data_IF_938315759382
#
_entry.id   IF_938315759382
#
_cell.length_a   1.000
_cell.length_b   1.000
_cell.length_c   1.000
_cell.angle_alpha   90.00
_cell.angle_beta   90.00
_cell.angle_gamma   90.00
#
_symmetry.space_group_name_H-M   'P 1'
#
loop_
_entity.id
_entity.type
_entity.pdbx_description
1 polymer ?
#
# COMPACT_ATOMS: atom_id res chain seq x y z
N UNK A 1 -2.24 13.68 -17.92
CA UNK A 1 -1.51 13.86 -16.29
C UNK A 1 -1.89 12.48 -15.96
N UNK A 2 -0.39 11.56 -15.69
CA UNK A 2 -0.60 10.35 -15.20
C UNK A 2 -0.04 10.70 -13.60
N UNK A 3 -0.91 9.70 -13.18
CA UNK A 3 -0.69 9.36 -11.30
C UNK A 3 -1.56 10.59 -11.04
N UNK A 4 -2.88 11.26 -11.71
CA UNK A 4 -3.66 12.74 -11.35
C UNK A 4 -3.68 12.67 -9.84
N UNK A 5 -3.58 11.45 -9.16
CA UNK A 5 -4.01 11.55 -7.66
C UNK A 5 -2.89 12.45 -6.87
N UNK A 6 -1.37 12.66 -7.47
CA UNK A 6 -0.48 13.64 -6.63
C UNK A 6 -0.73 15.17 -7.02
N UNK A 7 -2.01 15.42 -7.35
CA UNK A 7 -2.95 17.02 -7.30
C UNK A 7 -4.08 16.50 -6.56
N UNK A 8 -4.54 15.69 -5.95
CA UNK A 8 -5.63 15.62 -5.00
C UNK A 8 -5.55 16.21 -4.12
N UNK A 9 -5.15 17.21 -3.46
CA UNK A 9 -4.96 18.47 -2.58
C UNK A 9 -5.08 19.60 -3.49
N UNK A 10 -5.86 20.30 -3.38
CA UNK A 10 -6.20 21.75 -3.99
C UNK A 10 -5.02 22.80 -3.74
N UNK A 11 -4.65 22.61 -2.45
CA UNK A 11 -3.28 23.41 -2.06
C UNK A 11 -1.97 23.15 -2.42
N UNK A 12 -1.53 22.24 -2.63
CA UNK A 12 -0.34 21.33 -3.03
C UNK A 12 0.59 22.81 -4.10
N UNK A 13 1.70 22.89 -4.25
CA UNK A 13 2.77 23.50 -4.86
C UNK A 13 2.63 22.60 -6.32
N UNK A 14 2.35 21.35 -6.38
CA UNK A 14 2.37 20.89 -7.58
C UNK A 14 0.89 21.23 -8.79
N UNK A 15 -0.31 21.05 -7.47
CA UNK A 15 -1.44 21.44 -8.12
C UNK A 15 -1.82 23.06 -8.20
N UNK A 16 -0.94 24.31 -8.14
CA UNK A 16 -0.83 25.23 -7.94
C UNK A 16 0.16 25.41 -9.54
N UNK A 17 1.17 25.05 -9.69
CA UNK A 17 2.22 25.31 -10.52
C UNK A 17 1.17 24.18 -12.33
N UNK A 18 0.55 23.42 -11.88
CA UNK A 18 -0.22 22.12 -12.96
C UNK A 18 -1.43 23.31 -13.18
N UNK A 19 -1.79 24.16 -12.82
CA UNK A 19 -3.32 25.16 -13.23
C UNK A 19 -2.96 26.45 -13.73
N UNK A 20 -1.96 26.62 -13.87
CA UNK A 20 -0.86 27.77 -14.89
C UNK A 20 -0.76 27.43 -16.20
N UNK A 21 -0.98 25.87 -16.49
CA UNK A 21 -0.69 25.44 -18.05
C UNK A 21 -1.70 25.63 -18.59
N UNK A 22 -1.53 26.45 -19.86
CA UNK A 22 -2.29 26.05 -20.57
C UNK A 22 -2.40 24.92 -21.82
N UNK A 23 -3.62 24.59 -22.21
CA UNK A 23 -3.66 23.65 -23.10
C UNK A 23 -5.12 23.51 -23.41
N UNK A 24 -5.15 22.76 -24.95
CA UNK A 24 -6.74 23.00 -25.52
C UNK A 24 -7.32 21.56 -25.15
N UNK A 25 -6.85 20.58 -24.18
CA UNK A 25 -7.09 19.58 -24.01
C UNK A 25 -6.56 19.10 -22.59
N UNK A 26 -7.35 18.60 -21.23
CA UNK A 26 -6.96 18.24 -19.94
C UNK A 26 -7.06 16.74 -20.30
N UNK A 27 -6.31 16.18 -19.69
CA UNK A 27 -6.85 14.79 -19.38
C UNK A 27 -5.96 14.16 -18.34
N UNK A 28 -6.94 13.12 -17.39
CA UNK A 28 -6.20 13.48 -15.95
C UNK A 28 -6.64 11.61 -15.48
N UNK A 29 -5.16 10.90 -15.65
CA UNK A 29 -5.27 9.29 -15.31
C UNK A 29 -4.95 9.24 -13.68
N UNK A 30 -5.94 7.86 -13.39
CA UNK A 30 -5.22 7.91 -11.39
C UNK A 30 -6.18 6.42 -11.73
N UNK A 31 -5.83 5.49 -10.95
CA UNK A 31 -6.50 4.13 -10.66
C UNK A 31 -7.24 4.98 -9.03
N UNK A 32 -7.04 5.91 -8.50
CA UNK A 32 -7.55 5.99 -7.29
C UNK A 32 -8.31 7.80 -7.29
N UNK A 33 -9.28 8.27 -7.72
CA UNK A 33 -9.79 9.50 -7.64
C UNK A 33 -10.17 9.72 -6.87
N UNK A 34 -10.33 9.80 -5.77
CA UNK A 34 -11.15 9.54 -4.30
C UNK A 34 -9.92 8.72 -3.16
N UNK A 35 -9.44 9.36 -2.90
CA UNK A 35 -8.62 8.84 -1.59
C UNK A 35 -8.84 8.86 0.18
N UNK A 36 -8.88 9.83 0.45
CA UNK A 36 -9.36 10.29 1.47
C UNK A 36 -10.55 11.54 1.58
N UNK A 37 -11.16 12.58 0.58
CA UNK A 37 -11.93 12.81 0.83
C UNK A 37 -12.77 13.11 -0.71
N UNK A 38 -14.04 13.32 -0.95
CA UNK A 38 -14.65 14.20 -2.05
C UNK A 38 -13.49 15.02 -2.68
N UNK A 39 -12.89 15.99 -1.69
CA UNK A 39 -12.18 17.18 -2.43
C UNK A 39 -10.82 16.37 -3.05
N UNK A 40 -10.94 15.52 -2.99
CA UNK A 40 -9.92 14.65 -3.96
C UNK A 40 -10.26 14.79 -5.24
N UNK A 41 -11.53 13.85 -5.45
CA UNK A 41 -12.02 13.84 -6.61
C UNK A 41 -12.35 15.95 -7.34
N UNK A 42 -12.89 16.30 -6.98
CA UNK A 42 -13.12 17.94 -6.65
C UNK A 42 -11.95 18.38 -7.34
N UNK A 43 -10.61 18.08 -6.94
CA UNK A 43 -9.59 18.64 -7.16
C UNK A 43 -8.72 18.83 -8.78
N UNK A 44 -8.95 17.16 -9.01
CA UNK A 44 -8.37 16.49 -9.97
C UNK A 44 -10.04 16.88 -11.27
N UNK A 45 -10.97 17.00 -11.14
CA UNK A 45 -12.35 17.16 -11.83
C UNK A 45 -11.66 18.77 -11.99
N UNK A 46 -11.55 19.74 -11.42
CA UNK A 46 -11.27 21.14 -11.90
C UNK A 46 -10.31 21.69 -12.08
N UNK A 47 -9.01 20.34 -12.33
CA UNK A 47 -7.92 20.28 -13.50
C UNK A 47 -8.23 20.25 -14.40
N UNK A 48 -9.19 18.96 -14.64
CA UNK A 48 -9.78 18.79 -16.15
C UNK A 48 -10.32 19.88 -16.88
N UNK A 49 -11.28 19.68 -15.89
CA UNK A 49 -12.75 20.90 -16.38
C UNK A 49 -12.98 22.43 -15.41
N UNK A 50 -12.26 23.47 -15.41
CA UNK A 50 -12.17 24.04 -14.44
C UNK A 50 -13.78 24.72 -14.02
N UNK A 51 -14.35 25.16 -12.94
CA UNK A 51 -15.38 24.96 -12.64
C UNK A 51 -16.85 24.35 -13.24
N UNK A 52 -16.38 23.17 -13.53
CA UNK A 52 -17.63 21.94 -14.02
C UNK A 52 -18.07 21.43 -12.36
N UNK A 53 -17.23 21.55 -11.37
CA UNK A 53 -17.96 21.20 -9.58
C UNK A 53 -18.27 22.20 -9.21
N UNK A 54 -18.52 23.12 -9.63
CA UNK A 54 -18.30 24.85 -8.92
C UNK A 54 -16.95 25.14 -8.37
N UNK A 55 -17.45 25.98 -7.40
CA UNK A 55 -16.23 26.23 -6.67
C UNK A 55 -15.90 25.32 -4.93
N UNK A 56 -14.77 25.36 -4.75
CA UNK A 56 -14.58 23.95 -3.27
C UNK A 56 -15.40 24.23 -2.36
N UNK A 57 -15.45 25.32 -2.20
CA UNK A 57 -16.63 26.16 -1.04
C UNK A 57 -18.16 25.51 -0.68
N UNK A 58 -18.56 25.80 -2.28
CA UNK A 58 -19.62 25.31 -2.59
C UNK A 58 -19.58 23.69 -2.75
N UNK A 59 -18.94 23.06 -3.22
CA UNK A 59 -18.82 22.03 -3.52
C UNK A 59 -18.65 21.33 -1.99
N UNK A 60 -17.52 21.79 -1.63
CA UNK A 60 -17.52 21.28 0.24
C UNK A 60 -18.84 21.40 1.03
N UNK A 61 -19.42 22.75 0.96
CA UNK A 61 -20.94 22.66 1.46
C UNK A 61 -21.96 21.78 1.15
N UNK A 62 -22.10 21.09 -0.07
CA UNK A 62 -22.92 20.09 -0.80
C UNK A 62 -22.51 18.62 -0.70
N UNK A 63 -21.41 18.55 -0.89
CA UNK A 63 -21.05 16.59 -0.49
C UNK A 63 -20.30 16.85 0.53
N UNK A 64 -19.90 17.33 1.31
CA UNK A 64 -19.03 16.89 2.87
C UNK A 64 -19.28 17.11 3.81
N UNK A 65 -19.27 16.29 4.40
CA UNK A 65 -19.80 16.44 6.46
C UNK A 65 -18.71 17.22 6.93
N UNK A 66 -19.89 17.88 7.81
CA UNK A 66 -18.95 19.27 8.56
C UNK A 66 -18.81 18.46 9.48
N UNK A 67 -19.72 17.45 10.48
CA UNK A 67 -20.18 16.64 11.73
C UNK A 67 -19.88 15.05 11.28
N UNK A 68 -19.14 14.70 12.09
CA UNK A 68 -20.43 13.00 12.50
C UNK A 68 -21.33 12.63 12.45
N UNK A 69 -22.09 14.06 12.90
CA UNK A 69 -23.70 13.34 13.06
C UNK A 69 -24.21 13.69 11.75
N UNK A 70 -23.54 14.53 10.81
CA UNK A 70 -24.62 15.05 9.31
C UNK A 70 -24.25 13.67 8.61
N UNK A 71 -26.00 13.23 8.52
CA UNK A 71 -25.78 12.30 7.23
C UNK A 71 -25.20 12.98 5.40
N UNK A 72 -24.97 12.17 4.58
CA UNK A 72 -24.09 13.07 3.64
C UNK A 72 -25.63 12.47 2.69
N UNK A 73 -26.15 13.38 2.02
CA UNK A 73 -27.95 13.14 1.23
C UNK A 73 -27.27 12.27 0.40
N UNK A 74 -27.78 11.31 0.32
CA UNK A 74 -27.83 9.80 -0.65
C UNK A 74 -27.94 10.57 -1.83
N UNK A 75 -29.13 11.47 -2.24
CA UNK A 75 -29.52 12.16 -3.31
C UNK A 75 -28.32 12.98 -3.89
N UNK A 76 -27.84 13.72 -3.49
CA UNK A 76 -26.62 14.25 -3.37
C UNK A 76 -25.38 13.49 -4.45
N UNK A 77 -25.48 12.48 -3.20
CA UNK A 77 -24.29 11.69 -4.12
C UNK A 77 -24.20 11.19 -5.50
N UNK A 78 -25.76 10.39 -5.79
CA UNK A 78 -26.27 10.29 -6.94
C UNK A 78 -26.03 11.15 -7.89
N UNK A 79 -26.53 12.46 -7.55
CA UNK A 79 -26.34 13.47 -8.33
C UNK A 79 -24.43 13.72 -9.15
N UNK A 80 -24.03 14.16 -7.98
CA UNK A 80 -22.80 14.01 -8.08
C UNK A 80 -21.80 12.54 -9.28
N UNK A 81 -22.43 11.35 -8.82
CA UNK A 81 -22.28 11.08 -9.80
C UNK A 81 -22.52 10.67 -10.90
N UNK A 82 -23.72 11.24 -11.47
CA UNK A 82 -24.25 11.34 -12.51
C UNK A 82 -23.29 12.63 -13.23
N UNK A 83 -23.27 13.54 -12.54
CA UNK A 83 -22.23 14.71 -13.46
C UNK A 83 -21.04 14.47 -13.58
N UNK A 84 -20.63 13.78 -12.75
CA UNK A 84 -18.79 13.05 -12.93
C UNK A 84 -18.70 12.00 -13.90
N UNK A 85 -19.82 11.37 -14.43
CA UNK A 85 -20.37 10.04 -15.38
C UNK A 85 -19.87 10.64 -16.75
N UNK A 86 -20.36 12.06 -16.54
CA UNK A 86 -20.10 12.97 -18.11
C UNK A 86 -18.52 13.37 -18.40
N UNK A 87 -17.67 13.03 -17.34
CA UNK A 87 -16.01 13.50 -17.90
C UNK A 87 -15.49 12.51 -17.32
N UNK A 88 -15.97 11.35 -16.61
CA UNK A 88 -14.95 10.47 -15.89
C UNK A 88 -15.27 8.82 -16.65
N UNK A 89 -13.77 8.55 -17.09
CA UNK A 89 -14.45 6.65 -17.91
C UNK A 89 -13.80 6.13 -17.00
N UNK A 90 -14.68 5.06 -16.05
CA UNK A 90 -13.52 4.10 -15.39
C UNK A 90 -13.74 2.89 -15.71
N UNK A 91 -12.48 1.84 -16.14
CA UNK A 91 -12.61 0.47 -16.46
C UNK A 91 -11.68 -0.46 -15.29
N UNK A 92 -12.92 -1.46 -15.19
CA UNK A 92 -11.64 -2.57 -14.47
C UNK A 92 -11.04 -2.95 -15.39
N UNK A 93 -9.74 -3.93 -14.35
CA UNK A 93 -8.89 -4.66 -16.14
C UNK A 93 -9.75 -5.97 -15.89
N UNK A 94 -10.73 -6.67 -15.07
CA UNK A 94 -11.21 -7.92 -15.27
C UNK A 94 -12.17 -7.50 -16.18
N UNK A 95 -13.24 -6.28 -16.76
CA UNK A 95 -14.18 -6.01 -17.37
C UNK A 95 -13.81 -6.38 -19.15
N UNK A 96 -12.09 -5.32 -19.50
CA UNK A 96 -11.65 -5.14 -20.75
C UNK A 96 -10.35 -6.61 -21.27
N UNK A 97 -9.78 -7.21 -19.81
CA UNK A 97 -8.71 -7.98 -20.14
C UNK A 97 -8.72 -9.43 -20.14
N UNK A 98 -9.81 -9.77 -21.43
CA UNK A 98 -10.12 -11.50 -21.31
C UNK A 98 -9.02 -12.55 -20.94
N UNK A 99 -7.76 -11.82 -21.15
CA UNK A 99 -6.40 -13.08 -21.17
C UNK A 99 -5.82 -12.92 -19.48
N UNK A 100 -6.50 -11.99 -19.05
CA UNK A 100 -5.57 -12.01 -17.63
C UNK A 100 -5.66 -13.15 -16.82
N UNK A 101 -4.77 -13.99 -16.09
CA UNK A 101 -5.20 -15.37 -15.62
C UNK A 101 -6.20 -14.48 -14.04
N UNK A 102 -6.46 -15.84 -12.87
CA UNK A 102 -7.48 -15.36 -11.73
C UNK A 102 -6.29 -15.19 -10.94
N UNK A 103 -7.25 -13.74 -10.18
CA UNK A 103 -6.48 -13.19 -8.97
C UNK A 103 -7.10 -13.68 -8.08
N UNK A 104 -6.27 -14.53 -7.05
CA UNK A 104 -7.06 -15.32 -5.93
C UNK A 104 -6.71 -14.23 -4.57
N UNK A 105 -7.44 -13.65 -3.67
CA UNK A 105 -7.28 -12.75 -2.62
C UNK A 105 -7.26 -13.54 -1.10
N UNK A 106 -6.17 -13.70 -0.56
CA UNK A 106 -6.34 -15.28 0.45
C UNK A 106 -6.21 -14.10 1.56
N UNK A 107 -7.17 -14.17 2.36
CA UNK A 107 -6.52 -13.22 3.65
C UNK A 107 -6.76 -13.98 5.31
N UNK A 108 -5.15 -14.10 5.54
CA UNK A 108 -4.80 -14.53 6.40
C UNK A 108 -4.90 -13.89 8.01
N UNK A 109 -6.06 -14.01 9.08
CA UNK A 109 -5.81 -13.59 10.55
C UNK A 109 -5.59 -14.30 11.14
N UNK A 110 -4.64 -13.85 11.55
CA UNK A 110 -3.36 -14.33 12.58
C UNK A 110 -3.56 -13.98 14.26
N UNK A 111 -3.11 -15.36 14.97
CA UNK A 111 -3.07 -15.05 16.41
C UNK A 111 -2.01 -14.84 17.22
N UNK A 112 -1.77 -13.87 17.60
CA UNK A 112 -0.62 -13.41 18.59
C UNK A 112 -0.35 -14.72 19.74
N UNK A 113 1.26 -14.75 19.57
CA UNK A 113 1.43 -16.05 21.17
C UNK A 113 1.26 -14.97 22.06
N UNK A 114 1.29 -16.02 23.27
CA UNK A 114 0.94 -15.03 24.71
C UNK A 114 2.09 -14.22 24.89
N UNK A 115 3.63 -13.83 24.37
CA UNK A 115 4.62 -13.61 24.64
C UNK A 115 4.39 -12.34 23.76
N UNK A 116 3.26 -11.94 22.34
CA UNK A 116 3.58 -10.67 21.49
C UNK A 116 2.23 -10.10 21.97
N UNK A 117 1.04 -11.12 22.60
CA UNK A 117 -0.07 -10.41 23.49
C UNK A 117 0.30 -9.28 24.08
N UNK A 118 1.59 -10.06 25.91
CA UNK A 118 1.70 -9.62 26.66
C UNK A 118 2.76 -8.24 25.95
N UNK A 119 3.50 -8.51 24.84
CA UNK A 119 4.54 -7.34 24.82
C UNK A 119 3.78 -5.87 23.96
N UNK A 120 2.56 -6.56 23.58
CA UNK A 120 1.44 -5.72 22.75
C UNK A 120 0.47 -5.31 23.48
N UNK A 121 0.28 -5.59 24.86
CA UNK A 121 -0.66 -5.17 26.03
C UNK A 121 0.54 -4.21 26.63
N UNK A 122 1.57 -4.50 27.09
CA UNK A 122 2.78 -3.64 27.34
C UNK A 122 3.13 -2.31 26.82
N UNK A 123 3.43 -2.31 25.53
CA UNK A 123 3.28 -0.98 24.80
C UNK A 123 2.18 0.09 24.66
N UNK A 124 0.95 -0.94 24.84
CA UNK A 124 -0.24 -0.13 24.56
C UNK A 124 -0.57 0.66 25.63
N UNK A 125 -0.23 -0.01 27.06
CA UNK A 125 -0.64 0.61 28.23
C UNK A 125 0.41 1.26 28.24
N UNK A 126 1.44 1.26 27.94
CA UNK A 126 3.04 2.74 27.91
C UNK A 126 2.52 3.55 27.11
N UNK A 127 1.26 3.24 26.22
CA UNK A 127 1.55 4.74 24.93
C UNK A 127 -0.43 5.40 25.86
N UNK A 128 -0.97 4.19 26.37
CA UNK A 128 -2.18 4.60 26.75
C UNK A 128 -1.81 5.95 27.95
N UNK A 129 -0.92 5.85 28.49
CA UNK A 129 -0.48 6.19 30.22
C UNK A 129 -0.18 7.40 30.15
N UNK A 130 0.34 7.60 28.60
CA UNK A 130 0.81 8.91 27.75
C UNK A 130 -0.31 9.86 26.99
N UNK A 131 -1.08 9.16 26.70
CA UNK A 131 -2.04 10.25 26.24
C UNK A 131 -3.19 10.25 27.00
N UNK A 132 -3.42 10.19 28.31
CA UNK A 132 -4.26 10.90 29.27
C UNK A 132 -3.43 12.11 30.12
N UNK A 133 -2.09 12.17 29.74
CA UNK A 133 -1.35 13.12 30.54
C UNK A 133 -0.64 14.01 29.39
N UNK A 134 -1.45 13.89 28.36
CA UNK A 134 -1.01 14.85 27.44
C UNK A 134 -2.59 15.12 25.91
N UNK A 135 -2.55 16.40 24.78
CA UNK A 135 -3.66 16.38 24.14
C UNK A 135 -3.69 15.60 23.03
N UNK A 136 -4.74 15.30 22.61
CA UNK A 136 -5.28 14.61 21.51
C UNK A 136 -4.50 14.19 20.35
N UNK A 137 -3.20 14.44 20.07
CA UNK A 137 -1.99 14.15 18.90
C UNK A 137 -1.63 13.09 19.65
N UNK A 138 -1.81 12.61 20.51
CA UNK A 138 -0.98 11.57 20.67
C UNK A 138 -1.72 10.17 20.31
N UNK A 139 -2.68 10.55 20.05
CA UNK A 139 -3.75 8.84 19.50
C UNK A 139 -3.43 8.89 17.58
N UNK A 140 -3.24 9.47 17.28
CA UNK A 140 -2.59 8.72 15.96
C UNK A 140 -1.49 8.53 15.89
N UNK A 141 0.06 8.44 16.85
CA UNK A 141 1.09 8.21 17.33
C UNK A 141 0.46 6.90 17.96
N UNK A 142 -0.08 6.98 19.25
CA UNK A 142 -0.54 5.37 19.38
C UNK A 142 -0.89 4.34 18.43
N UNK A 143 -1.90 4.56 17.14
CA UNK A 143 -2.30 3.77 16.30
C UNK A 143 -0.88 3.66 15.30
N UNK A 144 -0.38 4.41 15.26
CA UNK A 144 1.11 4.26 14.49
C UNK A 144 1.83 3.18 15.23
N UNK A 145 2.27 3.25 16.50
CA UNK A 145 2.99 2.95 17.44
C UNK A 145 2.58 1.07 17.34
N UNK A 146 1.28 0.59 17.46
CA UNK A 146 0.45 -0.29 17.35
C UNK A 146 0.66 -1.18 16.52
N UNK A 147 0.60 -0.46 14.89
CA UNK A 147 0.41 -0.62 14.02
C UNK A 147 1.88 -0.93 13.37
N UNK A 148 2.92 -0.06 14.45
CA UNK A 148 4.19 -0.13 14.09
C UNK A 148 4.78 -2.12 14.15
N UNK A 149 3.93 -2.14 16.12
CA UNK A 149 4.54 -3.28 17.00
C UNK A 149 3.62 -4.52 15.75
N UNK A 150 2.59 -4.23 15.30
CA UNK A 150 2.05 -5.52 14.86
C UNK A 150 3.17 -5.92 13.26
N UNK A 151 4.06 -5.27 12.89
CA UNK A 151 4.82 -6.35 11.94
C UNK A 151 6.18 -6.55 12.27
N UNK A 152 6.57 -6.10 13.57
CA UNK A 152 7.59 -7.02 14.51
C UNK A 152 7.65 -6.98 16.13
N UNK A 153 7.62 -7.42 16.94
CA UNK A 153 7.65 -7.26 18.79
C UNK A 153 9.03 -6.42 18.95
N UNK A 154 10.17 -6.88 18.34
CA UNK A 154 11.16 -5.92 18.13
C UNK A 154 11.48 -4.80 17.23
N UNK A 155 10.43 -4.30 16.87
CA UNK A 155 10.55 -2.92 15.67
C UNK A 155 10.88 -1.80 15.93
N UNK A 156 10.72 -1.61 17.59
CA UNK A 156 11.25 -0.38 18.34
C UNK A 156 13.11 -0.68 19.05
N UNK A 157 13.66 -1.81 19.34
CA UNK A 157 14.57 -2.35 19.51
C UNK A 157 15.57 -2.73 18.19
N UNK A 158 16.75 -1.49 18.05
CA UNK A 158 17.33 -2.01 16.82
C UNK A 158 18.05 -2.65 17.38
N UNK A 159 18.63 -2.75 18.53
CA UNK A 159 20.04 -3.91 18.81
C UNK A 159 19.16 -5.17 19.27
N UNK A 160 18.39 -5.30 19.56
CA UNK A 160 17.20 -6.97 19.09
C UNK A 160 17.21 -7.06 17.99
N UNK A 161 16.57 -6.13 17.29
CA UNK A 161 16.52 -6.15 15.62
C UNK A 161 17.26 -7.30 14.68
N UNK A 162 18.57 -6.24 15.25
CA UNK A 162 19.81 -6.36 14.20
C UNK A 162 20.63 -7.76 14.83
N UNK A 163 20.64 -8.19 16.22
CA UNK A 163 21.69 -9.12 16.50
C UNK A 163 20.99 -10.27 16.99
N UNK A 164 19.68 -10.44 16.56
CA UNK A 164 18.77 -11.69 17.46
C UNK A 164 19.45 -12.72 16.06
N UNK A 165 19.05 -13.97 16.79
CA UNK A 165 19.17 -14.71 15.88
C UNK A 165 17.94 -15.00 15.04
N UNK A 166 18.39 -15.40 13.65
CA UNK A 166 17.41 -16.17 12.17
C UNK A 166 15.82 -16.82 13.27
N UNK A 167 16.67 -17.66 14.25
CA UNK A 167 14.83 -18.14 14.90
C UNK A 167 14.35 -17.26 15.91
N UNK A 168 15.21 -16.68 16.67
CA UNK A 168 14.51 -15.46 17.46
C UNK A 168 13.37 -14.86 16.47
N UNK A 169 14.07 -14.07 15.63
CA UNK A 169 13.14 -13.53 15.11
C UNK A 169 11.97 -14.01 14.46
N UNK A 170 12.06 -15.16 14.29
CA UNK A 170 10.79 -15.64 13.79
C UNK A 170 10.16 -16.46 14.27
N UNK A 171 10.58 -16.96 15.30
CA UNK A 171 9.76 -17.08 16.73
C UNK A 171 8.79 -15.99 17.67
N UNK A 172 9.00 -14.88 17.49
CA UNK A 172 8.87 -13.95 18.53
C UNK A 172 7.73 -13.23 17.41
N UNK A 173 7.28 -13.75 16.55
CA UNK A 173 6.40 -12.82 15.40
C UNK A 173 5.39 -14.31 14.78
N UNK A 174 4.55 -14.42 15.14
CA UNK A 174 3.64 -15.23 14.43
C UNK A 174 3.51 -15.04 13.12
N UNK A 175 3.13 -13.22 13.01
CA UNK A 175 3.19 -13.29 11.50
C UNK A 175 4.46 -13.35 10.68
N UNK A 176 5.45 -13.12 10.98
CA UNK A 176 7.05 -13.13 10.96
C UNK A 176 7.10 -14.68 10.53
N UNK A 177 6.24 -15.16 11.38
CA UNK A 177 6.78 -16.55 10.93
C UNK A 177 5.93 -17.66 10.26
N UNK A 178 4.49 -16.97 10.11
CA UNK A 178 3.63 -17.30 8.68
C UNK A 178 4.20 -17.06 7.67
N UNK A 179 5.25 -15.67 7.63
CA UNK A 179 5.45 -15.06 6.01
C UNK A 179 6.69 -16.25 5.95
N UNK A 180 7.74 -16.76 6.54
CA UNK A 180 8.24 -17.44 6.57
C UNK A 180 7.87 -18.82 5.96
N UNK A 181 6.52 -19.48 6.58
CA UNK A 181 5.67 -20.62 5.89
C UNK A 181 5.64 -20.21 4.75
N UNK A 182 4.99 -19.48 4.20
CA UNK A 182 4.49 -18.82 2.76
C UNK A 182 5.15 -18.99 1.97
N UNK A 183 6.75 -18.00 2.42
CA UNK A 183 7.69 -18.05 1.14
C UNK A 183 8.12 -19.78 0.80
N UNK A 184 8.24 -20.79 2.23
CA UNK A 184 8.79 -21.51 2.07
C UNK A 184 7.90 -22.58 0.74
N UNK A 185 6.50 -22.39 1.29
CA UNK A 185 5.61 -23.20 0.18
C UNK A 185 5.85 -22.85 -0.85
N UNK A 186 5.90 -21.45 -1.46
CA UNK A 186 5.92 -21.01 -2.55
C UNK A 186 7.50 -21.01 -3.39
N UNK A 187 8.49 -21.44 -2.35
CA UNK A 187 9.90 -21.59 -2.77
C UNK A 187 9.97 -22.87 -3.16
N UNK A 188 9.39 -24.31 -2.68
CA UNK A 188 8.82 -25.46 -3.20
C UNK A 188 8.17 -25.67 -4.37
N UNK A 189 7.19 -24.41 -4.69
CA UNK A 189 6.70 -24.32 -6.45
C UNK A 189 7.76 -23.95 -7.44
N UNK A 190 9.16 -23.26 -6.59
CA UNK A 190 9.91 -22.96 -7.77
C UNK A 190 9.41 -21.40 -8.26
N UNK A 191 8.46 -20.42 -7.67
CA UNK A 191 7.34 -19.59 -8.17
C UNK A 191 8.40 -18.30 -7.02
N UNK A 192 8.11 -17.20 -7.87
CA UNK A 192 8.01 -16.13 -7.25
C UNK A 192 7.15 -15.04 -7.07
N UNK A 193 7.82 -13.84 -5.30
CA UNK A 193 6.82 -13.78 -4.55
C UNK A 193 7.69 -12.08 -4.30
N UNK A 194 6.63 -11.37 -4.37
CA UNK A 194 6.82 -10.13 -4.21
C UNK A 194 6.21 -9.65 -2.54
N UNK A 195 6.89 -9.09 -1.68
CA UNK A 195 6.77 -8.64 -0.15
C UNK A 195 6.23 -7.56 0.00
N UNK A 196 5.69 -7.28 0.63
CA UNK A 196 5.18 -5.28 0.78
C UNK A 196 5.31 -4.95 2.20
N UNK A 197 5.63 -4.16 2.35
CA UNK A 197 5.87 -3.83 3.92
C UNK A 197 6.19 -2.19 3.71
N UNK A 198 5.82 -1.83 4.45
CA UNK A 198 5.96 -0.46 4.54
C UNK A 198 7.15 0.21 5.54
N UNK A 199 7.38 -0.54 6.52
CA UNK A 199 8.91 0.26 7.63
C UNK A 199 9.89 -0.17 6.68
N UNK A 200 10.90 0.62 6.57
CA UNK A 200 12.41 -0.06 6.04
C UNK A 200 12.95 -1.03 7.18
N UNK A 201 13.03 -0.80 8.20
CA UNK A 201 13.79 -1.77 9.06
C UNK A 201 13.45 -3.42 8.67
N UNK A 202 11.84 -3.49 8.47
CA UNK A 202 11.62 -4.73 7.86
C UNK A 202 12.09 -5.15 6.85
N UNK A 203 12.12 -4.29 5.83
CA UNK A 203 12.99 -4.77 4.41
C UNK A 203 14.27 -5.07 4.97
N UNK A 204 15.07 -4.63 5.79
CA UNK A 204 16.32 -4.73 6.20
C UNK A 204 16.53 -5.96 6.62
N UNK A 205 15.52 -6.75 7.55
CA UNK A 205 15.20 -7.85 8.34
C UNK A 205 14.20 -9.01 7.41
N UNK A 206 13.44 -8.37 6.33
CA UNK A 206 13.55 -9.46 5.63
C UNK A 206 14.33 -10.39 4.30
N UNK A 207 15.70 -9.06 3.98
CA UNK A 207 16.62 -9.25 3.42
C UNK A 207 17.51 -10.12 4.11
N UNK A 208 18.06 -9.83 5.44
CA UNK A 208 18.92 -10.58 5.66
C UNK A 208 18.53 -12.02 5.83
N UNK A 209 17.65 -12.25 7.09
CA UNK A 209 16.82 -13.17 6.96
C UNK A 209 16.36 -14.24 5.82
N UNK A 210 15.85 -14.06 4.94
CA UNK A 210 15.97 -14.96 3.63
C UNK A 210 16.77 -15.25 2.67
N UNK A 211 18.29 -14.17 3.06
CA UNK A 211 19.59 -14.31 2.31
C UNK A 211 20.14 -15.41 3.02
N UNK A 212 20.32 -15.25 4.37
CA UNK A 212 20.25 -16.85 5.12
C UNK A 212 20.19 -17.68 5.21
N UNK A 213 18.62 -17.42 5.52
CA UNK A 213 17.84 -18.75 5.34
C UNK A 213 17.68 -19.65 4.27
N UNK A 214 17.21 -18.73 2.98
CA UNK A 214 17.19 -19.65 2.04
C UNK A 214 18.58 -19.92 1.09
N UNK A 215 19.89 -18.85 1.36
CA UNK A 215 21.11 -18.84 0.53
C UNK A 215 20.86 -18.33 -0.80
N UNK A 216 19.78 -17.53 -0.87
CA UNK A 216 19.73 -16.83 -2.74
C UNK A 216 19.63 -15.13 -2.20
N UNK A 217 19.66 -14.21 -2.86
CA UNK A 217 19.55 -12.93 -3.36
C UNK A 217 18.24 -12.56 -3.09
N UNK A 218 17.95 -11.85 -1.96
CA UNK A 218 17.07 -11.05 -1.94
C UNK A 218 16.78 -9.49 -2.55
N UNK A 219 16.11 -9.57 -3.37
CA UNK A 219 15.96 -8.05 -3.95
C UNK A 219 15.38 -7.01 -3.12
N UNK A 220 15.50 -5.98 -3.11
CA UNK A 220 14.73 -4.80 -2.49
C UNK A 220 14.76 -3.95 -3.49
N UNK A 221 13.76 -2.79 -3.14
CA UNK A 221 13.42 -1.35 -3.32
C UNK A 221 12.19 -0.75 -2.51
N UNK A 222 12.78 0.19 -1.97
CA UNK A 222 12.74 1.26 -1.42
C UNK A 222 13.23 2.62 -1.32
N UNK A 223 12.44 3.99 -0.60
CA UNK A 223 13.07 5.09 -1.22
C UNK A 223 14.49 5.45 -1.05
N UNK A 224 15.52 4.40 -0.33
CA UNK A 224 16.60 3.95 -0.40
C UNK A 224 17.71 4.42 -2.04
N UNK A 225 16.16 3.55 -2.86
CA UNK A 225 16.97 2.93 -4.00
C UNK A 225 16.73 4.31 -5.29
N UNK A 226 18.00 4.41 -6.12
CA UNK A 226 17.72 5.47 -7.08
C UNK A 226 16.73 4.87 -8.32
N UNK A 227 16.25 5.78 -8.85
CA UNK A 227 14.84 5.13 -9.70
C UNK A 227 15.38 4.65 -10.62
N UNK A 228 16.51 4.75 -11.53
CA UNK A 228 17.39 4.59 -11.98
C UNK A 228 17.75 3.09 -12.15
N UNK A 229 18.16 2.71 -10.85
CA UNK A 229 18.58 1.31 -10.09
C UNK A 229 17.30 0.26 -10.16
N UNK A 230 15.93 0.50 -9.49
CA UNK A 230 14.92 0.23 -9.89
C UNK A 230 14.41 -0.79 -10.98
N UNK A 231 14.48 -0.13 -11.95
CA UNK A 231 14.18 -1.15 -13.03
C UNK A 231 15.06 -2.06 -13.52
N UNK A 232 16.46 -2.33 -13.42
CA UNK A 232 17.46 -2.96 -13.40
C UNK A 232 17.60 -3.88 -12.33
N UNK A 233 17.03 -3.89 -10.93
CA UNK A 233 17.02 -4.76 -9.95
C UNK A 233 15.64 -5.62 -10.30
N UNK A 234 14.55 -4.89 -10.97
CA UNK A 234 13.34 -5.72 -11.39
C UNK A 234 13.61 -6.69 -12.67
N UNK A 235 14.52 -6.19 -13.06
CA UNK A 235 14.95 -6.89 -14.39
C UNK A 235 15.66 -8.10 -14.35
N UNK A 236 16.68 -7.88 -13.52
CA UNK A 236 17.81 -9.20 -12.87
C UNK A 236 16.90 -9.76 -12.49
N UNK A 237 15.87 -9.52 -11.03
CA UNK A 237 14.61 -10.85 -10.59
C UNK A 237 14.28 -11.55 -11.60
N UNK A 238 13.50 -10.41 -12.66
CA UNK A 238 12.59 -11.03 -13.51
C UNK A 238 13.08 -12.58 -14.41
N UNK A 239 14.38 -12.31 -14.74
CA UNK A 239 15.76 -13.08 -15.64
C UNK A 239 15.43 -14.47 -14.88
N UNK A 240 15.68 -14.25 -13.55
CA UNK A 240 16.24 -15.61 -12.50
C UNK A 240 14.95 -16.45 -12.80
N UNK A 241 15.63 -17.66 -13.06
CA UNK A 241 14.81 -19.41 -13.30
C UNK A 241 14.26 -19.22 -11.66
N UNK A 242 13.26 -19.76 -11.44
CA UNK A 242 13.17 -20.45 -10.46
C UNK A 242 12.32 -19.84 -9.05
N UNK A 243 12.60 -19.90 -7.96
CA UNK A 243 12.42 -19.07 -6.92
C UNK A 243 13.06 -17.66 -7.02
N UNK A 244 12.29 -17.03 -6.26
CA UNK A 244 13.01 -15.10 -6.63
C UNK A 244 12.17 -14.91 -5.13
N UNK A 245 12.52 -13.95 -4.22
CA UNK A 245 12.28 -12.89 -3.38
C UNK A 245 12.36 -11.46 -3.69
N UNK A 246 11.48 -10.27 -3.72
CA UNK A 246 11.37 -9.52 -4.00
C UNK A 246 10.59 -8.62 -2.81
N UNK A 247 11.34 -7.71 -1.77
CA UNK A 247 10.74 -7.00 -0.75
C UNK A 247 10.40 -5.53 -1.51
N UNK A 248 9.36 -4.42 -1.20
CA UNK A 248 9.22 -3.64 -1.42
C UNK A 248 8.69 -2.91 -0.08
N UNK A 249 8.71 -1.67 -0.46
CA UNK A 249 7.71 -0.60 0.33
C UNK A 249 6.90 -0.11 -0.67
N UNK A 250 5.29 0.07 -0.44
CA UNK A 250 4.19 -0.14 -1.20
C UNK A 250 4.10 1.43 -1.99
N UNK A 251 4.70 2.81 -1.46
CA UNK A 251 4.79 4.13 -1.92
C UNK A 251 5.59 3.74 -2.76
N UNK A 252 6.65 3.20 -2.80
CA UNK A 252 8.25 3.03 -3.53
C UNK A 252 7.42 2.46 -4.97
N UNK A 253 6.43 1.25 -4.57
CA UNK A 253 6.38 0.13 -6.22
C UNK A 253 5.05 1.08 -7.01
N UNK A 254 4.10 2.13 -6.37
CA UNK A 254 3.33 2.74 -6.71
C UNK A 254 3.83 3.52 -7.93
N UNK A 255 4.98 3.98 -8.19
CA UNK A 255 5.95 4.35 -9.29
C UNK A 255 5.88 3.81 -10.67
N UNK A 256 4.97 3.40 -11.60
CA UNK A 256 4.80 2.76 -12.52
C UNK A 256 5.53 0.95 -12.77
N UNK A 257 5.87 0.75 -11.85
CA UNK A 257 6.87 -0.73 -12.00
C UNK A 257 6.00 -1.73 -12.55
N UNK A 258 6.44 -2.14 -12.93
CA UNK A 258 6.08 -3.69 -13.80
C UNK A 258 6.58 -4.82 -13.60
N UNK A 259 6.47 -5.93 -12.74
CA UNK A 259 6.57 -7.13 -12.28
C UNK A 259 6.11 -8.96 -12.23
N UNK A 260 5.51 -8.38 -13.60
CA UNK A 260 4.89 -9.66 -13.98
C UNK A 260 5.34 -11.28 -13.64
N UNK A 261 6.60 -10.97 -13.44
CA UNK A 261 7.41 -12.59 -13.09
C UNK A 261 7.13 -12.86 -12.21
N UNK A 262 6.64 -12.36 -10.92
CA UNK A 262 5.98 -12.85 -9.41
C UNK A 262 4.47 -13.16 -9.83
N UNK A 263 3.89 -13.84 -9.33
CA UNK A 263 2.70 -14.87 -9.44
C UNK A 263 1.95 -14.86 -7.62
N UNK A 264 3.22 -14.03 -6.84
CA UNK A 264 2.71 -14.35 -5.16
C UNK A 264 3.09 -12.90 -4.59
N UNK A 265 1.79 -12.56 -4.16
CA UNK A 265 2.35 -11.02 -3.41
C UNK A 265 1.29 -11.22 -2.12
N UNK A 266 2.28 -10.85 -0.91
CA UNK A 266 2.46 -11.07 0.17
C UNK A 266 2.04 -9.45 0.87
N UNK A 267 1.46 -8.60 1.59
CA UNK A 267 0.70 -7.65 1.65
C UNK A 267 1.33 -7.85 3.34
N UNK A 268 2.79 -7.71 3.73
CA UNK A 268 3.13 -7.82 4.97
C UNK A 268 2.12 -6.88 6.21
N UNK A 269 2.52 -5.52 5.79
CA UNK A 269 1.77 -4.53 6.24
C UNK A 269 0.82 -4.12 5.50
N UNK A 270 -0.57 -4.25 6.20
CA UNK A 270 -1.80 -3.63 5.76
C UNK A 270 -1.75 -1.81 5.32
N UNK A 271 -2.17 -1.64 4.62
CA UNK A 271 -2.64 -0.23 4.38
C UNK A 271 -3.78 0.22 4.42
N UNK A 272 -4.01 2.10 4.88
CA UNK A 272 -4.96 2.28 5.34
C UNK A 272 -6.21 2.95 4.23
N UNK A 273 -5.70 3.20 3.06
CA UNK A 273 -6.19 3.15 1.89
C UNK A 273 -5.78 1.66 1.42
N UNK A 274 -6.67 0.98 0.95
CA UNK A 274 -7.06 -0.46 0.41
C UNK A 274 -6.50 -0.11 -1.16
N UNK A 275 -6.64 1.02 -2.09
CA UNK A 275 -6.17 1.33 -3.14
C UNK A 275 -4.62 1.35 -3.37
N UNK A 276 -3.72 1.28 -2.10
CA UNK A 276 -2.71 1.82 -2.69
C UNK A 276 -1.86 -0.33 -1.97
N UNK A 277 -2.59 -0.64 -1.73
CA UNK A 277 -2.59 -2.74 -1.66
C UNK A 277 -3.40 -2.86 -3.27
N UNK A 278 -4.23 -2.79 -3.93
CA UNK A 278 -4.23 -2.95 -5.35
C UNK A 278 -3.62 -2.24 -6.00
N UNK A 279 -2.74 -1.11 -5.80
CA UNK A 279 -1.94 -0.82 -6.83
C UNK A 279 -0.79 -1.60 -6.82
N UNK A 280 -0.03 -2.17 -5.56
CA UNK A 280 0.94 -3.16 -5.01
C UNK A 280 0.59 -4.24 -5.78
N UNK A 281 -0.04 -4.91 -5.50
CA UNK A 281 -0.77 -6.02 -6.34
C UNK A 281 -0.85 -5.91 -7.26
N UNK A 282 -1.17 -4.67 -8.51
CA UNK A 282 -1.39 -4.56 -9.96
C UNK A 282 -0.16 -4.56 -10.42
N UNK A 283 1.40 -4.35 -9.62
CA UNK A 283 2.05 -4.65 -9.53
C UNK A 283 2.59 -6.44 -11.02
N UNK A 284 2.11 -7.08 -9.97
CA UNK A 284 1.74 -8.58 -10.09
C UNK A 284 0.66 -9.11 -11.34
N UNK A 285 -0.33 -8.38 -11.19
CA UNK A 285 -1.63 -9.07 -11.89
C UNK A 285 -1.79 -7.81 -12.49
N UNK A 286 -0.68 -7.65 -13.74
CA UNK A 286 -1.36 -7.10 -15.09
C UNK A 286 -1.17 -7.79 -16.20
N UNK A 287 -1.08 -6.64 -17.03
CA UNK A 287 -1.10 -7.58 -18.64
C UNK A 287 0.16 -8.37 -19.03
N UNK A 288 0.48 -9.13 -19.71
CA UNK A 288 1.50 -10.74 -19.53
C UNK A 288 1.57 -11.25 -18.53
N UNK A 289 0.94 -11.30 -17.49
CA UNK A 289 0.77 -12.12 -16.64
C UNK A 289 0.52 -13.44 -17.30
N UNK A 290 1.11 -14.22 -16.87
CA UNK A 290 0.66 -16.19 -17.36
C UNK A 290 0.22 -16.90 -16.75
N UNK A 291 0.36 -16.44 -15.29
CA UNK A 291 -0.20 -17.44 -13.56
C UNK A 291 -1.04 -16.63 -13.04
N UNK A 292 -1.91 -17.74 -12.67
CA UNK A 292 -2.78 -17.37 -11.88
C UNK A 292 -1.94 -16.42 -9.96
N UNK A 293 -2.61 -15.12 -9.78
CA UNK A 293 -1.67 -14.15 -8.89
C UNK A 293 -2.66 -14.44 -7.69
N UNK A 294 -1.73 -14.94 -6.53
CA UNK A 294 -2.16 -15.13 -5.18
C UNK A 294 -1.64 -14.15 -4.34
N UNK A 295 -2.49 -13.32 -3.76
CA UNK A 295 -2.39 -12.40 -2.74
C UNK A 295 -2.83 -12.67 -0.97
N UNK A 296 -2.08 -12.56 -0.70
CA UNK A 296 -1.92 -13.31 0.73
C UNK A 296 -2.05 -11.79 1.50
N UNK A 297 -2.96 -11.28 2.42
CA UNK A 297 -3.32 -10.31 3.62
C UNK A 297 -2.97 -10.78 4.45
N UNK A 298 -1.55 -10.52 5.73
CA UNK A 298 -1.31 -10.91 7.16
C UNK A 298 -2.15 -9.92 7.95
N UNK A 299 -2.98 -10.44 8.78
CA UNK A 299 -3.16 -9.48 9.77
C UNK A 299 -3.12 -10.30 11.31
N UNK A 300 -3.90 -9.42 12.48
CA UNK A 300 -3.98 -9.83 13.44
C UNK A 300 -5.47 -9.47 13.73
#
# INVERSE_FOLDING_TARGET
>A
LDEASLIKNPLSERKISLTDLESDVKIAMTGTPVENSLIDLWSICDFVLPGYLETQELFSKKYIRRNIQQTIDEVNLEVLRDDVSFIMLRRKKEEVLDSLPEKIDIHQALQMTINEATLYDSERDSILSKVETESSSNVLTLIQNLRQFTTHPFIFDSNKLIHSTIKDLINSSSKFNRTVELVNEIRLKKEKVLIFTEYLKMIDVFKRVFTEFYKTEVFTIDGRIDTSERQNRIDVFSKQKGFSIMVLNPKTAGMGLNITAANHVIHYTRQWNPALEEQASARAYRNKQKKNVNIYYLYY
#
